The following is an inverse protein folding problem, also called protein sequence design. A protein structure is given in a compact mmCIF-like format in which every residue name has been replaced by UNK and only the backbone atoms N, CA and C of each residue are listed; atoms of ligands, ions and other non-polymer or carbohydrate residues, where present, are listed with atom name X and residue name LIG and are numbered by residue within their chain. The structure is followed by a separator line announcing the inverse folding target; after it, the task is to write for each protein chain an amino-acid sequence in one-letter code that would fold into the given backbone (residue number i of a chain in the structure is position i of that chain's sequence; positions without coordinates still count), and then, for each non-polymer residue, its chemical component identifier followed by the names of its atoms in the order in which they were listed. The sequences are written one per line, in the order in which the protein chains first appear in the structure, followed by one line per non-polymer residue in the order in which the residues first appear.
data_IF_119353465085
#
_entry.id   IF_119353465085
#
_cell.length_a   1.000
_cell.length_b   1.000
_cell.length_c   1.000
_cell.angle_alpha   90.00
_cell.angle_beta   90.00
_cell.angle_gamma   90.00
#
_symmetry.space_group_name_H-M   'P 1'
#
loop_
_entity.id
_entity.type
_entity.pdbx_description
1 polymer ?
#
# COMPACT_ATOMS: atom_id res chain seq x y z
N UNK A 1 -12.79 -9.45 0.63
CA UNK A 1 -11.61 -9.19 1.01
C UNK A 1 -10.73 -9.90 -0.42
N UNK A 2 -9.94 -8.97 -0.28
CA UNK A 2 -8.89 -9.93 -1.36
C UNK A 2 -7.52 -9.21 -1.12
N UNK A 3 -6.24 -10.07 -0.99
CA UNK A 3 -5.16 -9.90 -0.83
C UNK A 3 -4.27 -10.11 -2.15
N UNK A 4 -3.48 -8.76 -2.56
CA UNK A 4 -3.03 -8.52 -3.76
C UNK A 4 -1.44 -8.25 -3.45
N UNK A 5 -0.67 -8.56 -4.38
CA UNK A 5 0.92 -8.30 -4.59
C UNK A 5 1.31 -7.14 -5.51
N UNK A 6 2.12 -6.54 -5.15
CA UNK A 6 2.59 -5.22 -5.43
C UNK A 6 4.13 -5.27 -5.26
N UNK A 7 4.88 -4.94 -6.54
CA UNK A 7 6.36 -4.66 -6.85
C UNK A 7 6.61 -3.35 -6.73
N UNK A 8 7.27 -2.61 -5.73
CA UNK A 8 8.25 -1.33 -5.11
C UNK A 8 9.00 -1.28 -6.13
N UNK A 9 9.03 -0.04 -6.31
CA UNK A 9 9.97 0.66 -7.25
C UNK A 9 11.81 0.13 -6.98
N UNK A 10 11.62 -0.37 -5.73
CA UNK A 10 12.64 -0.75 -5.26
C UNK A 10 13.11 -2.45 -5.79
N UNK A 11 12.27 -2.80 -6.28
CA UNK A 11 12.19 -4.23 -6.57
C UNK A 11 11.57 -5.30 -5.00
N UNK A 12 10.92 -4.21 -4.09
CA UNK A 12 10.46 -5.22 -3.18
C UNK A 12 8.58 -5.58 -3.24
N UNK A 13 8.86 -6.82 -2.93
CA UNK A 13 7.68 -7.73 -3.09
C UNK A 13 7.10 -6.98 -1.89
N UNK A 14 5.81 -7.20 -1.71
CA UNK A 14 4.73 -6.46 -0.79
C UNK A 14 3.28 -7.08 -0.89
N UNK A 15 2.74 -7.66 0.34
CA UNK A 15 1.07 -7.77 -0.20
C UNK A 15 0.07 -7.13 0.59
N UNK A 16 -0.56 -6.76 0.25
CA UNK A 16 -1.56 -5.50 0.42
C UNK A 16 -2.92 -5.90 0.30
N UNK A 17 -3.81 -5.51 0.92
CA UNK A 17 -5.10 -5.43 1.01
C UNK A 17 -6.22 -3.95 1.52
N UNK A 18 -6.84 -3.87 0.47
CA UNK A 18 -8.00 -2.71 1.05
C UNK A 18 -9.40 -3.08 1.70
N UNK A 19 -9.53 -2.58 2.62
CA UNK A 19 -10.95 -2.65 3.38
C UNK A 19 -11.27 -1.47 3.87
N UNK A 20 -12.49 -0.75 3.20
CA UNK A 20 -13.33 -0.12 3.30
C UNK A 20 -12.68 0.88 2.79
N UNK A 21 -11.93 0.91 1.98
CA UNK A 21 -11.06 2.37 1.63
C UNK A 21 -10.20 2.20 2.60
N UNK A 22 -9.15 1.37 3.45
CA UNK A 22 -8.42 2.05 4.13
C UNK A 22 -7.44 0.82 3.23
N UNK A 23 -6.18 0.94 3.37
CA UNK A 23 -4.63 -0.25 2.51
C UNK A 23 -4.46 -0.10 3.88
N UNK A 24 -3.81 -1.46 3.90
CA UNK A 24 -3.14 -1.83 5.21
C UNK A 24 -2.04 -3.29 3.82
N UNK A 25 -0.63 -2.93 4.60
CA UNK A 25 0.50 -3.83 3.67
C UNK A 25 1.47 -4.32 4.82
N UNK A 26 2.08 -5.45 3.91
CA UNK A 26 3.32 -5.70 4.50
C UNK A 26 3.93 -6.31 3.78
N UNK A 27 5.50 -6.51 4.43
CA UNK A 27 6.61 -7.11 3.89
C UNK A 27 6.54 -8.43 4.12
N UNK A 28 6.90 -9.52 3.30
CA UNK A 28 7.04 -11.12 4.01
C UNK A 28 7.70 -10.90 5.09
N UNK A 29 7.33 -11.81 5.83
CA UNK A 29 7.86 -12.22 7.30
C UNK A 29 7.80 -10.92 8.21
N UNK A 30 7.08 -9.90 8.07
CA UNK A 30 6.85 -8.47 8.95
C UNK A 30 5.24 -8.44 9.15
N UNK A 31 5.04 -7.62 10.09
CA UNK A 31 3.32 -7.55 10.57
C UNK A 31 2.69 -6.22 9.70
N UNK A 32 1.38 -6.88 9.69
CA UNK A 32 1.00 -5.45 8.91
C UNK A 32 0.71 -3.98 9.19
N UNK A 33 0.78 -3.29 8.18
CA UNK A 33 0.56 -1.84 8.59
C UNK A 33 -0.18 -1.59 8.41
N UNK A 34 -0.81 -0.28 8.52
CA UNK A 34 -1.74 0.50 7.73
C UNK A 34 -0.97 1.39 7.01
N UNK A 35 -1.59 1.84 5.65
CA UNK A 35 -1.29 3.28 4.97
C UNK A 35 -2.10 4.31 5.90
N UNK A 36 -1.42 5.18 6.61
CA UNK A 36 -1.71 6.45 6.62
C UNK A 36 -1.80 7.66 5.45
N UNK A 37 -2.91 7.97 5.07
CA UNK A 37 -2.72 9.06 4.16
C UNK A 37 -2.26 10.42 4.50
N UNK A 38 -2.72 10.78 5.40
CA UNK A 38 -2.43 12.25 6.49
C UNK A 38 -0.69 12.36 6.61
N UNK A 39 -0.60 11.08 6.76
CA UNK A 39 1.24 11.19 7.84
C UNK A 39 2.37 10.97 6.60
N UNK A 40 2.31 11.80 5.57
CA UNK A 40 3.05 11.35 4.19
C UNK A 40 4.60 11.48 4.85
N UNK A 41 5.38 12.29 5.60
CA UNK A 41 6.33 12.08 6.59
C UNK A 41 6.73 10.61 6.72
N UNK A 42 5.69 9.48 6.84
CA UNK A 42 6.37 8.19 7.26
C UNK A 42 6.86 7.33 5.63
N UNK A 43 6.74 7.98 4.80
CA UNK A 43 7.23 7.29 3.67
C UNK A 43 8.09 8.08 3.23
N UNK A 44 8.70 7.57 1.86
CA UNK A 44 9.45 7.86 0.93
C UNK A 44 8.61 8.68 -0.40
N UNK A 45 8.67 9.79 -0.85
CA UNK A 45 8.08 10.18 -1.86
C UNK A 45 7.59 9.35 -3.32
N UNK A 46 8.25 8.50 -3.18
CA UNK A 46 8.38 7.28 -4.36
C UNK A 46 6.71 6.11 -3.47
N UNK A 47 7.05 6.05 -2.85
CA UNK A 47 6.39 5.20 -2.05
C UNK A 47 5.10 5.50 -1.23
N UNK A 48 4.92 7.18 -1.08
CA UNK A 48 3.51 7.57 -1.19
C UNK A 48 2.98 7.35 -2.28
N UNK A 49 3.30 7.93 -3.47
CA UNK A 49 2.88 7.89 -4.81
C UNK A 49 2.40 6.42 -5.23
N UNK A 50 3.42 5.27 -4.84
CA UNK A 50 2.94 3.95 -5.32
C UNK A 50 1.26 3.62 -4.74
N UNK A 51 1.46 4.10 -2.87
CA UNK A 51 0.06 3.66 -2.38
C UNK A 51 -1.14 4.84 -2.99
N UNK A 52 -0.63 5.32 -3.31
CA UNK A 52 -1.57 6.45 -3.93
C UNK A 52 -2.26 6.23 -5.21
N UNK A 53 -1.24 5.53 -5.72
CA UNK A 53 -1.69 4.74 -7.57
C UNK A 53 -2.74 3.62 -7.32
N UNK A 54 -2.14 2.83 -6.00
CA UNK A 54 -2.89 1.11 -5.54
C UNK A 54 -4.59 1.85 -5.38
N UNK A 55 -4.31 2.59 -3.97
CA UNK A 55 -5.77 3.57 -3.68
C UNK A 55 -6.65 3.78 -4.60
N UNK A 56 -5.99 4.37 -6.32
CA UNK A 56 -7.20 5.11 -6.75
C UNK A 56 -7.31 4.13 -8.24
N UNK A 57 -6.90 3.08 -7.97
CA UNK A 57 -6.95 2.16 -9.31
C UNK A 57 -8.17 1.14 -8.48
N UNK A 58 -8.04 0.95 -7.17
CA UNK A 58 -9.29 0.55 -5.91
C UNK A 58 -10.42 1.24 -6.31
N UNK A 59 -10.42 2.23 -6.36
CA UNK A 59 -11.41 3.15 -5.86
C UNK A 59 -11.85 3.66 -7.16
N UNK A 60 -11.52 3.52 -8.47
CA UNK A 60 -12.04 3.39 -10.01
C UNK A 60 -13.08 2.18 -10.50
N UNK A 61 -13.29 1.51 -9.68
CA UNK A 61 -14.14 0.26 -9.69
C UNK A 61 -15.62 0.46 -10.01
#
# INVERSE_FOLDING_TARGET
MSIKTFTTFDGIDLIYEIVNGNLSYKIDGTDWQDFILEDRRAYSQQEYAEFLSILEDNSNV
#
